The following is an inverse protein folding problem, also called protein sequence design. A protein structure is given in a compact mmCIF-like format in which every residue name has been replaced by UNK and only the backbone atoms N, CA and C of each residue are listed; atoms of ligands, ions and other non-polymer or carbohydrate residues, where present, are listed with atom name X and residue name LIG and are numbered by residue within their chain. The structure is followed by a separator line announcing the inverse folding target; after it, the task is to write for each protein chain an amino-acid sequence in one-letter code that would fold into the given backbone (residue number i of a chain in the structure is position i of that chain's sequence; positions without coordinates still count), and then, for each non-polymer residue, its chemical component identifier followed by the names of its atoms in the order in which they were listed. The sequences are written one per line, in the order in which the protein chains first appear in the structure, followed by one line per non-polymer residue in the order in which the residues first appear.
data_IF_740617133560
#
_entry.id   IF_740617133560
#
_cell.length_a   1.000
_cell.length_b   1.000
_cell.length_c   1.000
_cell.angle_alpha   90.00
_cell.angle_beta   90.00
_cell.angle_gamma   90.00
#
_symmetry.space_group_name_H-M   'P 1'
#
loop_
_entity.id
_entity.type
_entity.pdbx_description
1 polymer ?
#
# COMPACT_ATOMS: atom_id res chain seq x y z
N UNK A 1 -8.07 -32.71 4.46
CA UNK A 1 -6.60 -32.90 4.67
C UNK A 1 -5.87 -32.19 5.95
N UNK A 2 -5.32 -32.82 6.80
CA UNK A 2 -4.87 -32.20 8.33
C UNK A 2 -3.82 -31.43 7.71
N UNK A 3 -3.28 -30.23 7.99
CA UNK A 3 -2.20 -29.11 7.65
C UNK A 3 -0.92 -29.92 8.27
N UNK A 4 -0.42 -30.84 6.92
CA UNK A 4 1.01 -31.87 7.79
C UNK A 4 2.52 -30.62 7.97
N UNK A 5 2.76 -30.04 9.53
CA UNK A 5 3.69 -29.45 9.57
C UNK A 5 5.27 -29.96 9.36
N UNK A 6 5.48 -30.56 8.46
CA UNK A 6 6.24 -31.25 7.85
C UNK A 6 6.53 -30.18 6.37
N UNK A 7 5.61 -30.13 6.13
CA UNK A 7 5.70 -28.98 4.90
C UNK A 7 5.45 -27.76 4.97
N UNK A 8 5.23 -27.11 6.39
CA UNK A 8 5.53 -25.52 6.45
C UNK A 8 7.39 -25.39 6.22
N UNK A 9 7.13 -24.56 5.74
CA UNK A 9 8.55 -23.32 5.26
C UNK A 9 8.87 -23.24 6.63
N UNK A 10 9.98 -23.49 7.23
CA UNK A 10 10.97 -22.93 8.43
C UNK A 10 11.53 -21.25 8.20
N UNK A 11 11.88 -20.61 8.93
CA UNK A 11 12.68 -19.59 8.71
C UNK A 11 13.98 -19.90 8.55
N UNK A 12 15.12 -19.56 7.78
CA UNK A 12 16.01 -20.14 7.89
C UNK A 12 16.87 -18.83 8.14
N UNK A 13 16.61 -17.38 7.90
CA UNK A 13 17.33 -16.34 8.34
C UNK A 13 16.05 -14.74 8.47
N UNK A 14 16.43 -14.30 9.18
CA UNK A 14 15.83 -12.85 9.19
C UNK A 14 16.98 -11.24 8.66
N UNK A 15 16.41 -10.77 7.45
CA UNK A 15 16.94 -10.06 6.44
C UNK A 15 17.31 -9.27 7.60
N UNK A 16 18.64 -8.37 6.87
CA UNK A 16 19.51 -7.51 7.86
C UNK A 16 18.68 -5.70 7.60
N UNK A 17 17.85 -5.86 6.55
CA UNK A 17 17.37 -4.70 5.83
C UNK A 17 16.48 -4.43 6.25
N UNK A 18 15.98 -3.70 7.63
CA UNK A 18 14.47 -2.70 7.75
C UNK A 18 14.17 -2.05 6.93
N UNK A 19 13.02 -1.73 6.04
CA UNK A 19 12.63 -1.07 5.49
C UNK A 19 11.28 0.37 5.74
N UNK A 20 11.26 1.22 5.88
CA UNK A 20 10.11 1.92 6.22
C UNK A 20 9.15 2.32 5.34
N UNK A 21 8.00 1.53 5.68
CA UNK A 21 6.91 1.85 5.27
C UNK A 21 5.83 3.05 5.46
N UNK A 22 5.49 3.92 4.54
CA UNK A 22 4.93 5.21 5.06
C UNK A 22 3.66 5.34 3.89
N UNK A 23 2.59 4.89 4.83
CA UNK A 23 1.27 4.81 4.61
C UNK A 23 0.60 6.17 4.95
N UNK A 24 -0.52 6.52 4.53
CA UNK A 24 -1.49 7.67 4.78
C UNK A 24 -1.48 7.66 6.85
N UNK A 25 -1.12 8.56 7.54
CA UNK A 25 -1.39 8.49 9.04
C UNK A 25 -0.45 7.44 9.53
N UNK A 26 0.28 6.71 8.81
CA UNK A 26 1.67 5.73 10.01
C UNK A 26 2.44 5.28 9.02
N UNK A 27 3.72 5.36 9.93
CA UNK A 27 5.16 4.77 9.13
C UNK A 27 5.09 3.49 9.97
N UNK A 28 5.42 2.65 9.40
CA UNK A 28 5.48 0.72 10.07
C UNK A 28 6.94 0.80 9.19
N UNK A 29 7.61 -0.93 9.94
CA UNK A 29 8.83 -1.01 9.86
C UNK A 29 8.62 -2.28 8.94
N UNK A 30 8.80 -2.88 7.84
CA UNK A 30 9.09 -4.09 7.42
C UNK A 30 10.03 -4.58 7.21
N UNK A 31 10.21 -6.15 7.28
CA UNK A 31 10.56 -7.06 7.61
C UNK A 31 11.36 -8.17 6.66
N UNK A 32 12.18 -8.82 6.33
CA UNK A 32 12.44 -9.84 5.29
C UNK A 32 12.28 -10.88 6.03
N UNK A 33 12.14 -12.16 5.93
CA UNK A 33 11.91 -13.58 6.48
C UNK A 33 12.66 -14.72 5.34
N UNK A 34 13.39 -15.16 5.27
CA UNK A 34 14.43 -16.25 4.46
C UNK A 34 13.74 -17.35 4.51
N UNK A 35 12.54 -18.18 3.92
CA UNK A 35 12.79 -19.20 4.38
C UNK A 35 13.39 -20.27 3.97
N UNK A 36 13.39 -21.50 4.53
CA UNK A 36 14.25 -22.64 4.18
C UNK A 36 14.01 -23.44 2.40
N UNK A 37 13.04 -22.77 1.90
CA UNK A 37 12.70 -22.98 0.78
C UNK A 37 13.19 -22.15 -0.53
N UNK A 38 13.89 -20.96 0.63
CA UNK A 38 15.15 -19.48 -0.35
C UNK A 38 14.03 -18.78 -0.71
N UNK A 39 12.66 -18.72 -0.49
CA UNK A 39 12.28 -17.28 -0.96
C UNK A 39 12.09 -16.31 0.56
N UNK A 40 12.03 -14.92 -0.41
CA UNK A 40 11.38 -13.84 0.79
C UNK A 40 10.57 -13.86 1.08
N UNK A 41 10.01 -13.67 2.28
CA UNK A 41 8.49 -13.22 2.67
C UNK A 41 9.11 -12.20 4.00
N UNK A 42 7.73 -10.89 2.94
CA UNK A 42 8.13 -9.73 3.43
C UNK A 42 6.33 -9.45 4.61
N UNK A 43 6.97 -9.13 5.64
CA UNK A 43 6.02 -8.62 6.48
C UNK A 43 6.00 -7.08 7.44
N UNK A 44 5.07 -6.47 7.19
CA UNK A 44 5.22 -5.14 7.86
C UNK A 44 4.58 -5.29 9.71
N UNK A 45 5.14 -4.72 10.44
CA UNK A 45 5.32 -4.47 11.55
C UNK A 45 4.19 -3.24 12.04
N UNK A 46 3.14 -4.19 12.09
CA UNK A 46 2.26 -2.89 12.84
C UNK A 46 2.34 -2.60 14.28
N UNK A 47 2.59 -1.13 14.70
CA UNK A 47 2.61 -0.81 16.00
C UNK A 47 1.41 -0.42 16.86
N UNK A 48 0.72 0.03 17.73
CA UNK A 48 -0.55 1.00 18.21
C UNK A 48 -1.24 0.32 17.66
N UNK A 49 -1.75 -0.99 16.89
CA UNK A 49 -2.74 -1.94 16.96
C UNK A 49 -3.98 -1.93 18.34
N UNK A 50 -4.96 -1.22 18.39
CA UNK A 50 -6.14 -1.49 19.01
C UNK A 50 -6.16 -3.29 19.41
N UNK A 51 -5.72 -3.26 20.71
CA UNK A 51 -6.37 -4.66 20.87
C UNK A 51 -7.36 -5.42 20.19
N UNK A 52 -9.02 -4.63 20.77
CA UNK A 52 -9.79 -5.46 19.91
C UNK A 52 -10.06 -5.46 18.59
N UNK A 53 -9.50 -4.36 17.56
CA UNK A 53 -9.54 -3.99 16.42
C UNK A 53 -9.13 -5.30 15.76
N UNK A 54 -7.92 -5.47 16.91
CA UNK A 54 -6.61 -6.71 16.17
C UNK A 54 -7.31 -8.21 15.83
N UNK A 55 -8.03 -8.38 17.50
CA UNK A 55 -8.82 -9.91 16.93
C UNK A 55 -9.88 -9.62 15.79
N UNK A 56 -10.81 -8.59 16.12
CA UNK A 56 -11.62 -8.69 14.76
C UNK A 56 -11.50 -8.86 13.64
N UNK A 57 -10.29 -7.97 13.09
CA UNK A 57 -10.12 -8.33 11.95
C UNK A 57 -9.16 -9.84 11.62
N UNK A 58 -8.71 -10.37 12.77
CA UNK A 58 -8.05 -11.70 12.55
C UNK A 58 -8.98 -12.75 12.33
N UNK A 59 -10.07 -12.69 12.95
CA UNK A 59 -11.22 -13.64 12.66
C UNK A 59 -12.20 -13.59 11.68
N UNK A 60 -12.66 -11.69 11.54
CA UNK A 60 -12.52 -11.58 9.86
C UNK A 60 -11.83 -12.66 8.68
N UNK A 61 -10.42 -12.29 9.27
CA UNK A 61 -9.82 -12.90 7.78
C UNK A 61 -9.65 -14.34 7.61
N UNK A 62 -9.93 -14.94 9.15
CA UNK A 62 -9.90 -16.54 9.53
C UNK A 62 -11.68 -16.60 8.65
N UNK A 63 -12.78 -15.88 8.76
CA UNK A 63 -13.80 -16.38 8.67
C UNK A 63 -13.83 -16.39 6.70
N UNK A 64 -13.12 -15.54 6.03
CA UNK A 64 -13.01 -15.25 4.70
C UNK A 64 -12.18 -16.95 4.27
N UNK A 65 -10.85 -17.25 5.11
CA UNK A 65 -10.03 -18.30 4.55
C UNK A 65 -11.14 -19.67 4.44
N UNK A 66 -12.29 -19.72 5.56
CA UNK A 66 -13.48 -20.61 5.73
C UNK A 66 -14.48 -20.84 4.40
N UNK A 67 -14.86 -19.47 4.30
CA UNK A 67 -15.39 -19.08 2.91
C UNK A 67 -14.97 -19.58 1.65
N UNK A 68 -13.72 -19.28 1.65
CA UNK A 68 -12.56 -20.03 0.41
C UNK A 68 -12.92 -21.17 0.53
N UNK A 69 -12.36 -21.81 1.52
CA UNK A 69 -12.24 -23.50 1.73
C UNK A 69 -13.25 -24.36 1.59
N UNK A 70 -14.25 -23.97 2.39
CA UNK A 70 -15.57 -24.57 2.36
C UNK A 70 -16.78 -24.58 0.90
N UNK A 71 -16.60 -22.82 1.00
CA UNK A 71 -17.57 -22.72 -0.34
C UNK A 71 -16.97 -22.78 -1.86
N UNK A 72 -16.22 -21.92 -2.02
CA UNK A 72 -15.54 -21.25 -3.16
C UNK A 72 -14.64 -22.72 -3.67
N UNK A 73 -13.97 -23.33 -3.06
CA UNK A 73 -13.64 -24.57 -3.53
C UNK A 73 -14.46 -25.76 -3.58
N UNK A 74 -15.91 -25.58 -3.55
CA UNK A 74 -17.41 -27.00 -3.93
C UNK A 74 -17.80 -26.51 -4.95
N UNK A 75 -17.45 -25.07 -5.17
CA UNK A 75 -18.90 -24.85 -6.41
C UNK A 75 -17.91 -24.65 -7.55
N UNK A 76 -18.86 -25.11 -9.15
CA UNK A 76 -17.79 -25.49 -9.99
C UNK A 76 -17.24 -24.19 -10.98
N UNK A 77 -18.81 -23.63 -10.87
CA UNK A 77 -18.98 -21.73 -11.19
C UNK A 77 -17.36 -21.13 -11.04
N UNK A 78 -17.65 -21.20 -9.68
CA UNK A 78 -16.19 -20.29 -9.09
C UNK A 78 -14.98 -20.89 -9.29
N UNK A 79 -14.66 -22.43 -9.06
CA UNK A 79 -13.84 -22.77 -9.41
C UNK A 79 -13.24 -22.83 -11.07
N UNK A 80 -14.11 -23.13 -11.65
CA UNK A 80 -13.81 -22.47 -13.52
C UNK A 80 -13.32 -21.43 -13.77
N UNK A 81 -13.54 -19.96 -12.79
CA UNK A 81 -13.28 -18.49 -12.46
C UNK A 81 -12.13 -18.54 -11.70
N UNK A 82 -12.12 -19.46 -11.71
CA UNK A 82 -10.37 -19.23 -10.36
C UNK A 82 -10.95 -18.25 -9.50
N UNK A 83 -12.14 -18.15 -8.72
CA UNK A 83 -12.46 -17.37 -7.84
C UNK A 83 -12.01 -17.48 -6.46
N UNK A 84 -11.57 -16.35 -5.54
CA UNK A 84 -10.66 -16.99 -4.79
C UNK A 84 -10.80 -15.87 -3.86
N UNK A 85 -11.10 -16.04 -1.90
CA UNK A 85 -10.95 -15.03 -1.32
C UNK A 85 -10.00 -14.41 -0.85
N UNK A 86 -9.19 -13.37 -1.26
CA UNK A 86 -8.02 -13.32 -0.49
C UNK A 86 -7.83 -12.70 0.96
N UNK A 87 -7.58 -13.24 1.65
CA UNK A 87 -7.32 -12.94 3.15
C UNK A 87 -6.04 -12.79 3.62
N UNK A 88 -6.17 -11.32 4.28
CA UNK A 88 -4.74 -11.34 4.53
C UNK A 88 -3.86 -11.82 5.50
N UNK A 89 -2.67 -12.37 5.25
CA UNK A 89 -1.93 -13.21 6.70
C UNK A 89 -1.37 -12.24 7.65
N UNK A 90 -2.11 -12.58 9.06
CA UNK A 90 -1.83 -11.55 9.90
C UNK A 90 -1.64 -12.51 11.58
N UNK A 91 0.02 -12.43 11.73
CA UNK A 91 0.36 -13.04 12.74
C UNK A 91 0.28 -11.82 14.26
N UNK A 92 -0.41 -12.15 15.22
CA UNK A 92 -0.48 -11.35 16.50
C UNK A 92 0.77 -11.43 17.67
N UNK A 93 1.94 -10.95 17.43
CA UNK A 93 2.81 -10.55 18.17
C UNK A 93 2.93 -10.29 19.79
N UNK A 94 1.72 -9.30 19.78
CA UNK A 94 1.54 -8.72 21.13
C UNK A 94 0.28 -8.46 21.05
N UNK A 95 0.10 -8.05 22.08
CA UNK A 95 -1.88 -7.09 22.74
C UNK A 95 -1.73 -5.98 21.10
N UNK A 96 -0.67 -4.90 21.25
CA UNK A 96 -0.47 -4.01 20.29
C UNK A 96 0.43 -4.24 19.55
N UNK A 97 0.75 -5.44 18.95
CA UNK A 97 1.88 -5.42 17.72
C UNK A 97 1.10 -6.26 16.82
N UNK A 98 1.02 -7.00 15.50
CA UNK A 98 1.54 -7.56 14.92
C UNK A 98 2.43 -7.44 13.68
N UNK A 99 2.30 -8.94 12.85
CA UNK A 99 3.22 -8.81 11.81
C UNK A 99 1.88 -9.25 10.43
N UNK A 100 1.66 -8.04 9.55
CA UNK A 100 1.14 -8.47 8.73
C UNK A 100 1.99 -8.41 6.99
N UNK A 101 1.41 -9.29 6.72
CA UNK A 101 2.13 -10.12 4.87
C UNK A 101 2.27 -8.93 4.02
N UNK A 102 3.01 -8.44 3.74
CA UNK A 102 3.19 -7.44 2.47
C UNK A 102 3.94 -7.85 1.36
N UNK A 103 3.13 -7.25 0.11
CA UNK A 103 3.86 -7.40 -1.16
C UNK A 103 4.90 -6.04 -1.48
N UNK A 104 6.16 -5.93 -1.84
CA UNK A 104 6.50 -4.75 -1.75
C UNK A 104 6.43 -4.11 -3.49
N UNK A 105 5.90 -5.02 -4.06
CA UNK A 105 5.17 -4.46 -5.53
C UNK A 105 3.69 -3.86 -5.29
N UNK A 106 3.15 -4.08 -4.28
CA UNK A 106 1.85 -3.62 -4.15
C UNK A 106 1.60 -2.19 -3.73
N UNK A 107 0.86 -1.38 -4.26
CA UNK A 107 0.60 0.41 -3.86
C UNK A 107 -0.86 -0.07 -2.92
N UNK A 108 -0.85 0.79 -2.08
CA UNK A 108 -2.54 1.29 -1.88
C UNK A 108 -2.90 2.45 -3.31
N UNK A 109 -4.38 2.31 -3.25
CA UNK A 109 -5.08 3.32 -4.33
C UNK A 109 -4.88 4.52 -3.66
N UNK A 110 -4.75 5.20 -2.40
CA UNK A 110 -4.56 6.32 -1.93
C UNK A 110 -3.53 7.07 -2.20
N UNK A 111 -2.73 6.28 -2.56
CA UNK A 111 -0.44 6.89 -2.80
C UNK A 111 -1.00 6.85 -4.30
N UNK A 112 -1.02 6.14 -5.51
CA UNK A 112 -1.61 6.38 -6.76
C UNK A 112 -2.28 6.99 -6.84
N UNK A 113 -3.24 7.82 -6.33
CA UNK A 113 -4.54 9.12 -6.19
C UNK A 113 -3.66 10.40 -5.92
N UNK A 114 -2.51 10.46 -4.62
CA UNK A 114 -1.87 11.22 -4.32
C UNK A 114 -1.32 11.69 -5.68
N UNK A 115 0.00 10.67 -6.49
CA UNK A 115 0.48 11.07 -6.93
C UNK A 115 0.29 11.52 -7.93
N UNK A 116 -1.11 10.69 -8.74
CA UNK A 116 -1.85 11.84 -10.08
C UNK A 116 -1.99 12.97 -10.13
N UNK A 117 -2.45 13.49 -8.43
CA UNK A 117 -3.00 15.07 -8.15
C UNK A 117 -1.63 15.71 -8.24
N UNK A 118 -0.80 15.32 -7.81
CA UNK A 118 0.63 15.99 -7.24
C UNK A 118 1.49 16.51 -8.65
N UNK A 119 0.91 15.27 -10.28
CA UNK A 119 1.32 15.45 -10.77
C UNK A 119 0.81 16.49 -12.05
N UNK A 120 -0.48 16.00 -11.64
CA UNK A 120 -1.74 17.12 -12.41
C UNK A 120 -1.67 18.76 -11.71
N UNK A 121 -1.39 19.38 -10.43
CA UNK A 121 -0.76 20.25 -10.31
C UNK A 121 0.80 20.58 -10.93
N UNK A 122 1.48 19.95 -11.07
CA UNK A 122 2.85 20.37 -11.51
C UNK A 122 2.47 20.63 -12.94
N UNK A 123 1.71 19.91 -13.82
CA UNK A 123 1.67 20.32 -14.97
C UNK A 123 0.58 21.92 -15.25
N UNK A 124 -0.70 22.13 -14.08
CA UNK A 124 -0.89 23.21 -14.15
C UNK A 124 0.24 24.43 -14.19
N UNK A 125 0.86 24.46 -13.40
CA UNK A 125 1.88 24.80 -13.08
C UNK A 125 3.04 25.32 -14.06
N UNK A 126 3.17 24.36 -14.92
CA UNK A 126 3.75 24.51 -16.41
C UNK A 126 3.40 25.25 -17.25
N UNK A 127 2.03 25.84 -17.32
CA UNK A 127 1.15 26.80 -18.44
C UNK A 127 2.03 27.99 -18.02
N UNK A 128 2.75 29.05 -19.33
CA UNK A 128 3.36 30.05 -18.98
C UNK A 128 1.73 30.67 -19.02
N UNK A 129 2.14 31.83 -18.30
CA UNK A 129 1.64 32.70 -18.21
C UNK A 129 1.81 33.28 -19.43
N UNK A 130 1.24 33.09 -21.04
CA UNK A 130 1.60 33.88 -21.82
C UNK A 130 0.97 35.37 -21.03
N UNK A 131 2.09 36.49 -21.72
CA UNK A 131 1.71 37.69 -21.98
C UNK A 131 0.33 38.25 -22.33
N UNK A 132 -0.05 39.03 -20.95
CA UNK A 132 -0.63 40.37 -21.50
C UNK A 132 0.19 41.19 -21.38
N UNK A 133 0.83 41.70 -22.55
CA UNK A 133 1.70 43.13 -23.00
C UNK A 133 1.03 44.06 -22.08
N UNK A 134 0.81 44.83 -21.12
CA UNK A 134 1.10 46.17 -21.41
C UNK A 134 1.99 47.09 -21.67
N UNK A 135 1.44 47.24 -22.91
CA UNK A 135 2.25 48.64 -23.68
C UNK A 135 2.42 49.86 -22.65
N UNK A 136 3.36 50.74 -22.27
CA UNK A 136 3.33 51.41 -21.28
C UNK A 136 3.53 53.10 -22.45
N UNK A 137 2.48 53.30 -22.31
CA UNK A 137 1.21 54.64 -23.36
C UNK A 137 2.52 55.90 -23.65
N UNK A 138 3.31 55.72 -24.35
CA UNK A 138 4.14 57.24 -24.26
C UNK A 138 3.64 58.60 -23.85
N UNK A 139 3.99 59.26 -23.39
CA UNK A 139 3.16 60.98 -23.24
C UNK A 139 4.20 61.97 -24.32
N UNK A 140 3.71 62.48 -25.65
CA UNK A 140 3.82 63.16 -26.15
C UNK A 140 4.33 64.66 -25.67
N UNK A 141 5.32 64.71 -25.49
CA UNK A 141 6.51 65.99 -25.51
C UNK A 141 5.36 67.51 -26.14
N UNK A 142 5.04 68.03 -25.98
CA UNK A 142 4.36 69.51 -26.78
C UNK A 142 6.05 70.24 -27.44
N UNK A 143 6.17 70.31 -28.35
CA UNK A 143 7.17 71.33 -28.88
C UNK A 143 6.65 72.84 -28.71
N UNK A 144 7.27 73.59 -27.21
CA UNK A 144 7.21 75.10 -27.48
C UNK A 144 8.04 75.49 -28.72
N UNK A 145 6.99 76.31 -29.75
CA UNK A 145 7.10 77.52 -30.64
C UNK A 145 6.71 78.66 -30.47
N UNK A 146 8.04 79.58 -30.66
CA UNK A 146 7.68 80.75 -30.86
C UNK A 146 7.41 81.78 -29.57
#
# INVERSE_FOLDING_TARGET
GEPNSAQHVRIARVGADVSVVRRPGAAARRLALLGTDGRWYWFVLESSVNAMTQRTEERSAQLHRLIDAFVLTRVPAALARNLRLAAPTLLPTSLHTRLVADDPATAPLIDALAAALTQKAAAARRVPMSSSSLSPSSPRARSANA
#
